data_IF_960235549338
#
_entry.id   IF_960235549338
#
_cell.length_a   1.000
_cell.length_b   1.000
_cell.length_c   1.000
_cell.angle_alpha   90.00
_cell.angle_beta   90.00
_cell.angle_gamma   90.00
#
_symmetry.space_group_name_H-M   'P 1'
#
loop_
_entity.id
_entity.type
_entity.pdbx_description
1 polymer ?
#
# COMPACT_ATOMS: atom_id res chain seq x y z
N UNK A 1 17.38 20.38 -0.01
CA UNK A 1 16.79 19.57 0.93
C UNK A 1 16.40 18.31 1.08
N UNK A 2 16.50 17.23 1.09
CA UNK A 2 16.12 15.88 0.72
C UNK A 2 14.90 15.54 1.56
N UNK A 3 13.55 15.98 1.01
CA UNK A 3 12.71 15.17 2.05
C UNK A 3 12.96 13.57 2.38
N UNK A 4 12.99 12.91 3.57
CA UNK A 4 13.29 11.74 4.07
C UNK A 4 12.03 11.08 4.28
N UNK A 5 10.63 11.51 3.87
CA UNK A 5 9.44 11.11 4.39
C UNK A 5 8.39 11.42 3.73
N UNK A 6 7.68 10.43 3.54
CA UNK A 6 6.40 10.32 2.83
C UNK A 6 5.36 11.63 2.79
N UNK A 7 5.72 12.70 4.05
CA UNK A 7 5.06 13.86 4.33
C UNK A 7 5.07 15.09 3.71
N UNK A 8 6.26 14.70 2.62
CA UNK A 8 6.75 15.73 1.69
C UNK A 8 5.73 15.98 0.63
N UNK A 9 4.75 14.86 0.29
CA UNK A 9 3.72 15.61 -0.76
C UNK A 9 2.41 16.21 -0.18
N UNK A 10 2.15 16.77 1.42
CA UNK A 10 1.10 17.34 1.74
C UNK A 10 2.28 18.94 2.40
N UNK A 11 3.77 18.87 2.59
CA UNK A 11 4.50 19.71 3.31
C UNK A 11 4.17 19.43 5.00
N UNK A 12 3.97 18.65 5.57
CA UNK A 12 3.54 18.29 6.86
C UNK A 12 2.87 17.56 6.88
N UNK A 13 1.99 16.80 6.54
CA UNK A 13 0.88 15.40 6.64
C UNK A 13 1.12 14.45 5.90
N UNK A 14 1.46 12.92 6.79
CA UNK A 14 1.36 12.03 5.62
C UNK A 14 0.35 11.44 5.25
N UNK A 15 0.01 11.49 4.31
CA UNK A 15 -1.74 10.73 3.99
C UNK A 15 -1.55 9.33 4.60
N UNK A 16 -2.89 9.18 5.33
CA UNK A 16 -3.10 8.02 6.51
C UNK A 16 -2.75 6.48 5.47
N UNK A 17 -3.44 6.53 4.46
CA UNK A 17 -3.00 5.27 3.66
C UNK A 17 -1.90 5.01 3.56
N UNK A 18 -0.99 5.93 3.17
CA UNK A 18 -0.20 5.88 2.40
C UNK A 18 1.25 5.18 4.19
N UNK A 19 0.62 6.07 4.75
CA UNK A 19 1.36 5.64 6.36
C UNK A 19 1.00 4.38 6.46
N UNK A 20 0.00 3.92 6.80
CA UNK A 20 -0.77 2.22 6.39
C UNK A 20 0.31 1.38 5.66
N UNK A 21 0.23 1.80 4.97
CA UNK A 21 1.49 0.58 3.75
C UNK A 21 3.03 0.89 4.63
N UNK A 22 3.46 1.93 4.63
CA UNK A 22 4.53 2.19 5.41
C UNK A 22 4.70 1.33 6.19
N UNK A 23 4.31 1.45 7.38
CA UNK A 23 4.11 0.69 8.59
C UNK A 23 3.60 -1.35 8.36
N UNK A 24 3.51 -1.59 7.44
CA UNK A 24 2.69 -2.74 6.51
C UNK A 24 4.26 -3.44 5.86
N UNK A 25 5.00 -2.30 5.26
CA UNK A 25 6.33 -2.69 4.56
C UNK A 25 7.70 -2.41 5.30
N UNK A 26 7.50 -1.71 6.17
CA UNK A 26 8.64 -1.20 6.72
C UNK A 26 8.49 -0.85 8.63
N UNK A 27 8.55 -2.16 8.80
CA UNK A 27 8.45 -2.17 10.45
C UNK A 27 10.13 -1.60 10.79
N UNK A 28 10.11 -0.71 11.03
CA UNK A 28 11.89 0.14 11.66
C UNK A 28 11.97 -1.09 13.02
N UNK A 29 11.37 -1.09 13.68
CA UNK A 29 11.67 -1.83 14.85
C UNK A 29 11.84 -3.55 15.18
N UNK A 30 11.56 -4.30 14.27
CA UNK A 30 11.33 -5.55 14.37
C UNK A 30 11.81 -6.32 12.90
N UNK A 31 11.84 -5.68 12.80
CA UNK A 31 12.33 -6.28 10.87
C UNK A 31 11.12 -7.47 10.48
N UNK A 32 9.82 -7.30 11.03
CA UNK A 32 8.46 -8.22 11.26
C UNK A 32 7.94 -7.37 9.71
N UNK A 33 7.14 -7.74 8.87
CA UNK A 33 6.17 -7.05 7.78
C UNK A 33 4.74 -7.30 8.67
N UNK A 34 3.62 -5.98 7.97
CA UNK A 34 2.50 -6.15 8.78
C UNK A 34 2.27 -5.29 9.60
N UNK A 35 0.80 -5.89 10.07
CA UNK A 35 0.36 -4.68 11.26
C UNK A 35 0.59 -5.05 12.56
N UNK A 36 1.03 -5.72 12.88
CA UNK A 36 1.14 -6.30 14.44
C UNK A 36 1.50 -5.35 15.55
N UNK A 37 2.19 -4.15 14.97
CA UNK A 37 2.34 -3.62 16.21
C UNK A 37 0.84 -2.63 16.02
N UNK A 38 0.31 -2.11 14.93
CA UNK A 38 -0.82 -1.22 15.11
C UNK A 38 -2.62 -1.63 15.19
N UNK A 39 -2.23 -2.79 15.68
CA UNK A 39 -3.35 -3.44 15.98
C UNK A 39 -4.64 -2.65 16.77
N UNK A 40 -4.34 -2.12 17.97
CA UNK A 40 -5.58 -1.38 18.42
C UNK A 40 -5.65 -0.09 17.64
N UNK A 41 -4.91 0.40 17.01
CA UNK A 41 -4.89 1.34 16.21
C UNK A 41 -6.12 1.06 14.92
N UNK A 42 -5.99 0.47 14.15
CA UNK A 42 -6.70 -0.62 13.33
C UNK A 42 -8.15 -0.79 13.91
N UNK A 43 -8.56 -1.04 15.16
CA UNK A 43 -9.52 -1.24 15.82
C UNK A 43 -10.53 0.54 15.72
N UNK A 44 -9.54 0.98 15.32
CA UNK A 44 -10.43 2.70 15.24
C UNK A 44 -10.69 3.21 14.16
N UNK A 45 -10.32 2.17 13.10
CA UNK A 45 -10.63 2.72 11.76
C UNK A 45 -11.65 1.88 11.26
N UNK A 46 -12.67 2.39 10.03
CA UNK A 46 -13.55 1.85 10.14
C UNK A 46 -13.65 0.21 9.10
N UNK A 47 -13.93 -0.76 9.35
CA UNK A 47 -14.07 -2.29 9.07
C UNK A 47 -12.90 -3.09 9.66
N UNK A 48 -13.04 -3.98 8.57
CA UNK A 48 -12.39 -5.33 9.48
C UNK A 48 -11.01 -5.48 8.97
N UNK A 49 -9.83 -5.49 10.12
CA UNK A 49 -8.56 -6.08 9.51
C UNK A 49 -7.54 -7.04 9.54
N UNK A 50 -8.01 -7.71 8.14
CA UNK A 50 -7.33 -8.88 8.33
C UNK A 50 -6.39 -9.21 7.67
N UNK A 51 -5.31 -10.33 7.86
CA UNK A 51 -4.44 -10.84 7.26
C UNK A 51 -4.23 -12.20 7.08
N UNK A 52 -4.45 -12.53 5.68
CA UNK A 52 -4.37 -13.80 4.87
C UNK A 52 -2.88 -14.30 4.12
N UNK A 53 -2.85 -15.33 4.78
CA UNK A 53 -1.51 -16.28 3.96
C UNK A 53 -2.11 -17.18 2.88
N UNK A 54 -2.01 -17.18 2.24
CA UNK A 54 -2.23 -18.16 0.91
C UNK A 54 -0.70 -19.45 0.90
N UNK A 55 -0.60 -20.46 1.02
CA UNK A 55 -0.08 -21.30 0.84
C UNK A 55 0.10 -21.83 -0.84
N UNK A 56 1.56 -21.79 -1.50
CA UNK A 56 1.69 -21.59 -3.01
C UNK A 56 0.64 -22.71 -2.59
N UNK A 57 0.55 -22.83 -4.59
CA UNK A 57 -0.31 -24.41 -4.99
C UNK A 57 1.07 -25.56 -4.65
N UNK A 58 0.23 -26.23 -3.64
CA UNK A 58 0.98 -27.63 -3.81
C UNK A 58 0.97 -28.27 -5.41
N UNK A 59 2.05 -28.46 -6.24
CA UNK A 59 2.32 -29.17 -7.29
C UNK A 59 1.86 -30.68 -6.86
N UNK A 60 0.90 -31.23 -6.69
CA UNK A 60 0.75 -32.85 -7.13
C UNK A 60 1.63 -33.40 -7.87
N UNK A 61 2.82 -33.73 -7.52
CA UNK A 61 3.41 -34.71 -8.02
C UNK A 61 3.89 -35.89 -7.20
N UNK A 62 3.56 -37.30 -6.97
CA UNK A 62 4.05 -38.15 -5.87
C UNK A 62 5.71 -38.49 -6.30
N UNK A 63 6.52 -38.36 -5.95
CA UNK A 63 7.57 -38.99 -5.83
C UNK A 63 8.87 -38.29 -6.43
N UNK A 64 9.59 -37.45 -5.64
CA UNK A 64 11.11 -36.98 -6.36
C UNK A 64 11.12 -36.46 -5.06
N UNK A 65 11.95 -37.42 -4.09
CA UNK A 65 12.94 -37.38 -3.15
C UNK A 65 14.31 -36.60 -3.58
N UNK A 66 14.89 -35.05 -4.27
CA UNK A 66 15.34 -34.33 -4.78
C UNK A 66 15.83 -32.96 -3.97
N UNK A 67 16.27 -32.58 -3.02
CA UNK A 67 16.92 -31.92 -3.00
C UNK A 67 16.77 -30.81 -3.76
N UNK A 68 15.67 -30.22 -4.15
CA UNK A 68 15.23 -28.46 -4.85
C UNK A 68 15.88 -27.50 -3.44
N UNK A 69 17.05 -27.55 -3.81
CA UNK A 69 17.73 -25.66 -3.08
C UNK A 69 16.40 -25.09 -4.55
N UNK A 70 16.09 -24.06 -3.60
CA UNK A 70 14.73 -23.43 -3.49
C UNK A 70 15.54 -22.49 -4.25
N UNK A 71 15.45 -22.22 -5.58
CA UNK A 71 16.05 -21.22 -6.55
C UNK A 71 14.82 -20.15 -6.05
N UNK A 72 15.06 -19.82 -5.26
CA UNK A 72 14.47 -18.61 -4.66
C UNK A 72 14.75 -17.62 -5.53
N UNK A 73 13.72 -16.73 -6.30
CA UNK A 73 14.13 -15.26 -6.37
C UNK A 73 15.37 -14.58 -5.68
N UNK A 74 16.22 -14.22 -6.63
CA UNK A 74 17.91 -14.16 -5.89
C UNK A 74 17.32 -13.16 -4.95
N UNK A 75 18.53 -13.56 -3.79
CA UNK A 75 18.65 -12.73 -2.48
C UNK A 75 18.53 -11.22 -2.32
N UNK A 76 18.59 -10.82 -3.42
CA UNK A 76 18.77 -9.31 -3.85
C UNK A 76 17.68 -8.58 -4.85
N UNK A 77 16.66 -9.52 -5.14
CA UNK A 77 15.69 -9.19 -6.15
C UNK A 77 14.41 -8.67 -4.92
N UNK A 78 14.01 -7.42 -5.41
CA UNK A 78 13.10 -6.92 -4.19
C UNK A 78 11.86 -7.17 -4.61
N UNK A 79 11.06 -7.54 -3.24
CA UNK A 79 9.43 -8.46 -3.51
C UNK A 79 8.70 -7.54 -4.09
N UNK A 80 7.63 -7.53 -5.14
CA UNK A 80 6.74 -6.91 -5.18
C UNK A 80 5.63 -6.64 -4.10
N UNK A 81 5.32 -6.17 -3.90
CA UNK A 81 3.93 -5.39 -3.33
C UNK A 81 2.92 -4.86 -3.98
N UNK A 82 1.73 -5.44 -4.22
CA UNK A 82 0.72 -4.64 -4.76
C UNK A 82 -0.31 -3.92 -3.81
N UNK A 83 -0.49 -2.81 -3.88
CA UNK A 83 -1.66 -1.63 -2.90
C UNK A 83 -2.78 -1.77 -3.86
N UNK A 84 -3.87 -1.59 -3.46
CA UNK A 84 -5.17 -1.85 -4.30
C UNK A 84 -5.70 -0.80 -3.48
N UNK A 85 -6.23 0.36 -4.15
CA UNK A 85 -7.03 1.37 -3.77
C UNK A 85 -8.31 1.00 -4.02
N UNK A 86 -9.81 0.84 -3.04
CA UNK A 86 -10.61 0.81 -3.76
C UNK A 86 -11.76 1.83 -3.16
N UNK A 87 -12.04 2.55 -3.96
CA UNK A 87 -12.63 4.20 -3.79
C UNK A 87 -12.09 5.15 -4.80
N UNK A 88 -10.47 4.63 -4.97
CA UNK A 88 -9.81 5.30 -6.08
C UNK A 88 -8.54 5.93 -5.16
N UNK A 89 -7.88 6.89 -5.71
CA UNK A 89 -6.47 7.41 -5.23
C UNK A 89 -6.22 8.73 -5.75
N UNK A 90 -5.19 9.41 -4.88
CA UNK A 90 -4.85 10.67 -5.40
C UNK A 90 -3.75 10.29 -5.76
N UNK A 91 -3.48 11.68 -6.92
CA UNK A 91 -1.94 11.64 -7.03
C UNK A 91 -1.01 12.16 -6.02
N UNK A 92 -1.24 12.76 -5.25
CA UNK A 92 -0.51 12.78 -3.61
C UNK A 92 0.02 11.41 -3.19
N UNK A 93 -1.45 10.58 -2.72
CA UNK A 93 -1.31 8.97 -2.55
C UNK A 93 0.27 8.46 -3.42
N UNK A 94 -0.45 8.43 -4.65
CA UNK A 94 0.50 7.85 -5.63
C UNK A 94 1.92 8.42 -5.52
N UNK A 95 2.16 9.88 -5.20
CA UNK A 95 3.85 10.11 -5.00
C UNK A 95 4.51 9.75 -3.74
N UNK A 96 3.57 9.80 -3.03
CA UNK A 96 4.20 9.50 -1.52
C UNK A 96 4.75 7.83 -1.68
N UNK A 97 3.92 6.78 -2.45
CA UNK A 97 3.90 5.97 -2.44
C UNK A 97 5.26 5.35 -3.21
N UNK A 98 5.66 5.92 -4.68
CA UNK A 98 6.47 5.78 -4.88
C UNK A 98 7.72 6.61 -4.66
N UNK A 99 8.02 7.56 -3.55
CA UNK A 99 8.93 8.12 -2.73
C UNK A 99 9.19 6.87 -1.77
N UNK A 100 8.16 6.07 -1.16
CA UNK A 100 8.18 5.09 -0.33
C UNK A 100 8.77 3.79 -0.64
N UNK A 101 8.56 3.63 -1.77
CA UNK A 101 9.21 2.35 -2.38
C UNK A 101 10.83 2.45 -3.51
N UNK A 102 11.17 3.83 -3.21
CA UNK A 102 12.90 4.08 -3.72
C UNK A 102 13.52 4.42 -2.14
N UNK A 103 12.84 4.17 -1.31
CA UNK A 103 13.80 4.63 0.44
C UNK A 103 14.56 2.70 0.65
N UNK A 104 15.74 2.99 0.66
CA UNK A 104 16.41 1.81 1.14
C UNK A 104 16.02 0.87 1.95
N UNK A 105 14.81 1.63 2.97
CA UNK A 105 14.09 0.76 4.03
C UNK A 105 12.83 -0.35 3.65
N UNK A 106 12.65 -0.06 2.47
CA UNK A 106 11.57 -0.80 1.97
C UNK A 106 11.74 -1.48 0.81
N UNK A 107 11.55 -3.00 1.37
CA UNK A 107 12.33 -4.23 0.94
C UNK A 107 10.97 -4.99 -0.25
N UNK A 108 10.24 -3.82 -0.89
CA UNK A 108 9.13 -3.64 -1.44
C UNK A 108 9.45 -2.86 -3.01
N UNK A 109 9.23 -3.32 -4.41
CA UNK A 109 8.79 -2.81 -5.60
C UNK A 109 7.08 -2.38 -5.38
N UNK A 110 6.45 -1.33 -5.09
CA UNK A 110 5.53 -0.93 -4.82
C UNK A 110 4.58 -0.84 -6.16
N UNK A 111 3.55 -1.46 -6.79
CA UNK A 111 2.84 -1.87 -7.64
C UNK A 111 1.33 -1.18 -6.79
N UNK A 112 0.86 0.08 -7.58
CA UNK A 112 -0.18 0.96 -7.56
C UNK A 112 -1.73 0.16 -8.33
N UNK A 113 -2.30 -0.52 -7.53
CA UNK A 113 -3.77 -0.71 -8.35
C UNK A 113 -4.78 0.50 -7.77
N UNK A 114 -5.81 0.36 -8.46
CA UNK A 114 -6.89 1.55 -7.90
C UNK A 114 -8.16 1.58 -8.54
N UNK A 115 -9.51 1.84 -8.32
CA UNK A 115 -10.60 1.97 -8.90
C UNK A 115 -10.68 2.95 -9.92
N UNK A 116 -10.24 3.93 -9.41
CA UNK A 116 -10.12 5.20 -10.05
C UNK A 116 -9.05 6.22 -9.70
N UNK A 117 -8.46 6.84 -10.16
CA UNK A 117 -7.95 8.36 -10.17
C UNK A 117 -8.58 9.18 -9.82
N UNK A 118 -8.14 9.74 -8.37
CA UNK A 118 -9.00 10.96 -8.63
C UNK A 118 -8.78 12.22 -7.35
N UNK A 119 -9.40 13.21 -6.74
CA UNK A 119 -9.22 14.61 -6.67
C UNK A 119 -10.65 14.74 -5.98
N UNK A 120 -10.33 15.79 -4.80
CA UNK A 120 -11.46 16.50 -3.55
C UNK A 120 -12.80 16.48 -4.57
N UNK A 121 -12.39 17.32 -5.57
CA UNK A 121 -13.47 18.08 -6.43
C UNK A 121 -14.08 16.46 -7.02
N UNK A 122 -13.19 16.20 -7.81
CA UNK A 122 -13.70 14.69 -8.45
C UNK A 122 -14.61 13.81 -7.53
N UNK A 123 -14.53 13.71 -6.38
CA UNK A 123 -15.04 13.24 -4.95
C UNK A 123 -16.21 13.55 -5.10
N UNK A 124 -16.38 14.84 -5.09
CA UNK A 124 -17.90 15.61 -4.64
C UNK A 124 -18.51 15.44 -5.50
N UNK A 125 -18.11 15.63 -6.70
CA UNK A 125 -18.94 15.86 -8.43
C UNK A 125 -19.35 14.45 -7.85
N UNK A 126 -18.84 13.37 -7.72
CA UNK A 126 -19.77 12.03 -7.99
C UNK A 126 -20.36 11.37 -6.76
N UNK A 127 -20.70 11.91 -5.28
CA UNK A 127 -21.47 12.02 -4.96
C UNK A 127 -22.88 12.95 -4.61
N UNK A 128 -22.42 14.51 -5.15
CA UNK A 128 -23.31 15.38 -5.26
C UNK A 128 -24.17 15.43 -6.30
N UNK A 129 -25.45 15.64 -6.04
CA UNK A 129 -26.92 15.86 -6.98
C UNK A 129 -26.35 16.78 -8.43
N UNK A 130 -26.25 16.65 -9.16
CA UNK A 130 -25.83 17.30 -10.66
C UNK A 130 -26.10 18.86 -10.49
N UNK A 131 -27.46 18.86 -10.02
CA UNK A 131 -28.05 20.73 -9.97
C UNK A 131 -26.86 21.35 -8.38
N UNK A 132 -26.52 21.03 -7.76
CA UNK A 132 -25.95 21.23 -7.11
C UNK A 132 -24.41 21.56 -7.07
N UNK A 133 -24.19 20.90 -7.82
CA UNK A 133 -22.65 21.13 -8.56
C UNK A 133 -22.25 22.03 -9.73
N UNK A 134 -23.19 22.33 -10.21
CA UNK A 134 -23.68 23.83 -10.89
C UNK A 134 -23.32 25.36 -9.83
N UNK A 135 -23.66 25.18 -8.71
CA UNK A 135 -24.13 25.96 -7.58
C UNK A 135 -22.51 26.01 -6.74
N UNK A 136 -22.06 25.06 -6.72
CA UNK A 136 -20.81 24.38 -6.02
C UNK A 136 -19.36 25.32 -6.75
N UNK A 137 -19.39 25.67 -8.19
CA UNK A 137 -18.31 26.08 -8.80
C UNK A 137 -17.14 25.45 -8.95
N UNK A 138 -17.20 23.69 -8.53
CA UNK A 138 -16.14 22.78 -8.82
C UNK A 138 -16.16 22.06 -9.95
#
# INVERSE_FOLDING_TARGET
MAYDHIRYVTKGYAPLSVRLVEIAATNKMTHTTGWKTIQDTMKQLPGPSEEFSQAPPVAEAPGATTDKKDKGFGADERKVMVVFFVGGVTFMEIAALRHLSKQPECPFDIVIATTKILNGNGLIKSIVDPELVTALKL
#
